data_IF_062133534041
#
_entry.id   IF_062133534041
#
_cell.length_a   1.000
_cell.length_b   1.000
_cell.length_c   1.000
_cell.angle_alpha   90.00
_cell.angle_beta   90.00
_cell.angle_gamma   90.00
#
_symmetry.space_group_name_H-M   'P 1'
#
loop_
_entity.id
_entity.type
_entity.pdbx_description
1 polymer ?
#
# COMPACT_ATOMS: atom_id res chain seq x y z
N UNK A 1 -2.79 -3.74 -11.97
CA UNK A 1 -3.12 -3.38 -10.83
C UNK A 1 -2.37 -1.91 -10.11
N UNK A 2 -4.10 -1.07 -10.69
CA UNK A 2 -3.28 0.65 -10.00
C UNK A 2 -3.35 0.70 -8.91
N UNK A 3 -2.51 1.26 -7.94
CA UNK A 3 -2.10 1.27 -6.93
C UNK A 3 -3.15 2.57 -6.51
N UNK A 4 -3.23 2.57 -4.85
CA UNK A 4 -4.50 3.52 -4.45
C UNK A 4 -3.44 4.90 -3.77
N UNK A 5 -3.70 6.42 -3.62
CA UNK A 5 -3.57 7.43 -3.06
C UNK A 5 -4.54 7.68 -1.64
N UNK A 6 -3.51 7.44 -0.21
CA UNK A 6 -4.35 8.03 0.25
C UNK A 6 -3.62 8.56 0.91
N UNK A 7 -5.05 10.20 1.18
CA UNK A 7 -4.69 11.26 1.43
C UNK A 7 -5.12 12.25 2.66
N UNK A 8 -3.94 12.34 3.12
CA UNK A 8 -4.16 12.61 4.56
C UNK A 8 -4.24 13.95 4.60
N UNK A 9 -4.80 14.51 5.64
CA UNK A 9 -4.91 16.48 5.54
C UNK A 9 -5.42 16.93 6.82
N UNK A 10 -5.36 17.63 7.16
CA UNK A 10 -5.73 17.73 8.73
C UNK A 10 -4.78 19.55 8.89
N UNK A 11 -4.90 19.98 9.79
CA UNK A 11 -4.19 21.34 10.34
C UNK A 11 -2.17 21.06 10.39
N UNK A 12 -1.71 22.50 10.63
CA UNK A 12 -0.93 21.60 10.86
C UNK A 12 0.21 21.20 12.39
N UNK A 13 0.82 20.19 12.38
CA UNK A 13 0.87 19.76 13.55
C UNK A 13 -0.31 18.55 13.90
N UNK A 14 -1.18 18.36 13.23
CA UNK A 14 -2.28 17.27 14.12
C UNK A 14 -1.47 16.31 13.64
N UNK A 15 -0.68 15.69 13.04
CA UNK A 15 0.11 14.07 13.36
C UNK A 15 0.25 13.41 11.98
N UNK A 16 -0.58 14.45 10.85
CA UNK A 16 -0.45 13.44 9.55
C UNK A 16 0.94 12.81 9.50
N UNK A 17 1.82 13.20 9.37
CA UNK A 17 3.19 13.03 8.87
C UNK A 17 3.93 11.51 9.94
N UNK A 18 3.30 11.73 11.36
CA UNK A 18 3.51 10.30 11.70
C UNK A 18 2.62 9.27 11.80
N UNK A 19 1.26 9.91 11.28
CA UNK A 19 -0.06 8.48 11.00
C UNK A 19 1.05 8.05 9.45
N UNK A 20 1.06 8.80 8.50
CA UNK A 20 2.14 8.55 7.42
C UNK A 20 3.00 7.78 7.33
N UNK A 21 4.08 7.75 7.96
CA UNK A 21 5.03 6.95 8.20
C UNK A 21 4.87 5.60 8.84
N UNK A 22 3.73 5.74 9.62
CA UNK A 22 3.28 3.73 9.96
C UNK A 22 2.19 3.26 9.40
N UNK A 23 2.05 4.11 8.12
CA UNK A 23 0.94 3.96 6.65
C UNK A 23 1.60 3.33 5.89
N UNK A 24 3.00 3.61 5.33
CA UNK A 24 4.18 3.10 4.51
C UNK A 24 4.27 1.50 4.52
N UNK A 25 3.89 1.08 3.47
CA UNK A 25 4.42 -0.49 3.18
C UNK A 25 5.55 -1.00 2.06
N UNK A 26 6.00 -1.99 1.76
CA UNK A 26 6.61 -1.90 0.89
C UNK A 26 6.68 -1.44 -0.25
N UNK A 27 5.29 -1.29 -0.74
CA UNK A 27 5.17 -0.78 -2.63
C UNK A 27 4.45 0.53 -2.16
N UNK A 28 4.80 1.07 -0.94
CA UNK A 28 4.03 2.40 -1.01
C UNK A 28 4.96 3.91 -0.77
N UNK A 29 5.10 4.76 -1.43
CA UNK A 29 5.40 5.99 -1.17
C UNK A 29 4.78 7.27 -0.32
N UNK A 30 5.65 7.38 0.31
CA UNK A 30 5.22 9.02 1.37
C UNK A 30 5.23 10.06 0.11
N UNK A 31 4.49 10.88 -0.22
CA UNK A 31 4.50 12.42 -0.64
C UNK A 31 4.27 13.00 0.46
N UNK A 32 5.57 13.79 1.16
CA UNK A 32 5.67 14.89 2.42
C UNK A 32 5.14 16.15 2.01
N UNK A 33 4.42 17.07 2.01
CA UNK A 33 4.27 18.19 1.99
C UNK A 33 5.73 19.46 2.09
N UNK A 34 6.23 18.99 3.21
CA UNK A 34 7.51 19.69 3.99
C UNK A 34 9.07 18.91 2.46
N UNK A 35 8.90 18.04 2.11
CA UNK A 35 10.19 17.34 1.57
C UNK A 35 9.76 18.27 -0.45
N UNK A 36 8.27 18.04 -0.52
CA UNK A 36 8.11 18.48 -1.81
C UNK A 36 8.61 19.85 -1.67
N UNK A 37 8.24 20.76 -0.57
CA UNK A 37 8.70 22.04 -0.63
C UNK A 37 10.18 22.75 -0.50
N UNK A 38 10.57 21.48 -0.20
CA UNK A 38 12.18 22.00 -0.38
C UNK A 38 12.80 20.98 -1.73
N UNK A 39 12.14 20.47 -2.65
CA UNK A 39 12.52 19.93 -3.81
C UNK A 39 11.52 19.92 -5.09
N UNK A 40 10.74 19.64 -5.27
CA UNK A 40 10.09 20.08 -6.63
C UNK A 40 9.40 21.25 -6.58
N UNK A 41 9.04 21.51 -5.20
CA UNK A 41 7.81 22.83 -5.32
C UNK A 41 8.61 24.17 -4.43
N UNK A 42 9.80 24.06 -4.85
CA UNK A 42 10.65 25.03 -3.98
C UNK A 42 10.46 26.52 -4.93
N UNK A 43 10.01 26.58 -6.02
CA UNK A 43 9.77 27.40 -6.25
C UNK A 43 8.16 28.17 -6.02
N UNK A 44 7.81 27.62 -5.14
CA UNK A 44 6.52 28.10 -4.49
C UNK A 44 6.41 28.47 -3.05
N UNK A 45 5.74 29.68 -3.39
CA UNK A 45 5.47 30.25 -1.92
C UNK A 45 4.42 30.07 -1.24
N UNK A 46 3.62 30.59 -0.20
CA UNK A 46 2.60 30.14 0.72
C UNK A 46 1.44 31.05 0.25
N UNK A 47 1.20 32.04 -0.78
CA UNK A 47 -0.11 32.03 -1.14
C UNK A 47 -1.01 31.28 -1.83
N UNK A 48 -2.79 31.61 -1.21
CA UNK A 48 -3.22 30.57 -2.05
C UNK A 48 -3.17 29.76 -3.00
N UNK A 49 -3.10 30.41 -4.18
CA UNK A 49 -2.66 30.12 -5.61
C UNK A 49 -1.23 29.32 -5.19
N UNK A 50 -0.41 29.67 -4.80
CA UNK A 50 0.85 28.87 -4.45
C UNK A 50 0.48 27.16 -3.87
N UNK A 51 -0.24 27.53 -2.86
CA UNK A 51 -0.73 26.15 -2.27
C UNK A 51 -1.71 25.25 -2.94
N UNK A 52 -2.52 25.91 -4.09
CA UNK A 52 -3.11 24.70 -4.96
C UNK A 52 -2.28 24.74 -5.71
N UNK A 53 -1.14 25.24 -6.12
CA UNK A 53 -0.51 24.68 -7.59
C UNK A 53 0.68 23.82 -6.90
N UNK A 54 1.44 24.06 -5.37
CA UNK A 54 2.06 22.82 -4.46
C UNK A 54 0.96 21.25 -4.27
N UNK A 55 -0.12 21.77 -4.38
CA UNK A 55 -1.18 20.13 -3.88
C UNK A 55 -1.78 19.60 -5.54
N UNK A 56 -1.82 20.57 -6.30
CA UNK A 56 -2.02 20.25 -8.03
C UNK A 56 -0.53 19.24 -8.40
N UNK A 57 0.36 19.81 -8.43
CA UNK A 57 1.67 18.87 -8.64
C UNK A 57 1.79 17.79 -7.84
N UNK A 58 1.65 17.66 -6.35
CA UNK A 58 1.65 16.69 -5.85
C UNK A 58 0.40 15.65 -6.30
N UNK A 59 -0.58 15.95 -6.30
CA UNK A 59 -1.71 14.96 -6.85
C UNK A 59 -1.25 14.53 -8.41
N UNK A 60 -0.92 14.75 -9.18
CA UNK A 60 -0.12 14.43 -10.51
C UNK A 60 0.69 13.73 -10.42
N UNK A 61 1.73 13.59 -9.38
CA UNK A 61 3.13 12.18 -8.79
C UNK A 61 2.06 11.22 -8.34
N UNK A 62 1.18 11.63 -7.69
CA UNK A 62 0.54 10.43 -6.93
C UNK A 62 -0.32 9.85 -7.90
N UNK A 63 -0.99 10.09 -8.96
CA UNK A 63 -1.45 9.60 -9.85
C UNK A 63 -0.78 9.26 -10.90
N UNK A 64 0.72 9.74 -11.01
CA UNK A 64 1.72 8.64 -12.14
C UNK A 64 2.45 7.55 -11.40
N UNK A 65 2.39 7.22 -9.57
CA UNK A 65 2.76 6.46 -8.97
C UNK A 65 1.85 5.36 -9.16
N UNK A 66 0.61 5.89 -8.72
CA UNK A 66 -0.35 5.00 -8.69
C UNK A 66 -0.71 4.11 -10.40
N UNK A 67 -0.41 4.68 -11.39
CA UNK A 67 -0.93 4.34 -12.80
C UNK A 67 0.61 3.20 -12.92
N UNK A 68 1.95 3.20 -12.00
CA UNK A 68 3.07 2.37 -12.33
C UNK A 68 2.22 1.38 -11.35
N UNK A 69 1.16 1.15 -10.20
CA UNK A 69 1.19 0.05 -9.28
C UNK A 69 2.08 0.51 -7.84
N UNK A 70 2.07 1.45 -7.68
CA UNK A 70 2.51 1.73 -6.30
C UNK A 70 1.62 2.50 -5.59
N UNK A 71 1.54 2.43 -4.52
CA UNK A 71 0.51 3.09 -3.38
C UNK A 71 1.19 4.47 -2.50
N UNK A 72 0.06 5.25 -2.62
CA UNK A 72 0.70 6.90 -2.30
C UNK A 72 0.30 6.95 -0.79
N UNK A 73 0.80 7.23 0.15
CA UNK A 73 0.65 8.10 1.20
C UNK A 73 0.92 9.54 1.23
N UNK A 74 -0.27 10.43 0.55
CA UNK A 74 0.25 12.13 1.04
C UNK A 74 0.00 12.21 1.94
N UNK A 75 1.01 13.21 2.48
CA UNK A 75 0.29 13.93 4.03
C UNK A 75 0.56 15.70 3.49
N UNK A 76 -0.52 16.38 3.73
CA UNK A 76 -0.41 17.76 3.26
C UNK A 76 -1.76 18.66 4.27
N UNK A 77 -1.57 19.88 4.12
CA UNK A 77 -2.62 20.54 4.77
C UNK A 77 -3.85 20.23 4.34
N UNK A 78 -4.33 20.31 2.94
CA UNK A 78 -5.06 20.86 2.20
C UNK A 78 -5.97 21.29 2.24
N UNK A 79 -6.64 22.65 3.26
CA UNK A 79 -7.07 23.66 3.86
C UNK A 79 -8.38 24.01 3.21
N UNK A 80 -8.52 23.61 1.48
CA UNK A 80 -9.82 24.13 0.98
C UNK A 80 -10.78 22.99 0.48
N UNK A 81 -11.83 23.14 0.48
CA UNK A 81 -12.44 22.21 -0.32
C UNK A 81 -12.19 22.15 -1.53
N UNK A 82 -12.03 23.58 -2.37
CA UNK A 82 -11.64 23.46 -3.85
C UNK A 82 -10.35 22.57 -4.25
N UNK A 83 -9.83 22.57 -3.34
CA UNK A 83 -8.46 21.84 -3.43
C UNK A 83 -8.15 20.47 -3.32
N UNK A 84 -9.72 20.00 -2.27
CA UNK A 84 -9.96 18.37 -2.24
C UNK A 84 -10.52 17.63 -3.02
N UNK A 85 -11.37 18.94 -3.82
CA UNK A 85 -11.92 18.78 -5.38
C UNK A 85 -10.99 18.61 -6.29
N UNK A 86 -10.25 19.19 -6.72
CA UNK A 86 -9.10 19.57 -7.52
C UNK A 86 -8.02 18.37 -7.40
N UNK A 87 -7.98 18.07 -6.34
CA UNK A 87 -7.26 16.59 -6.07
C UNK A 87 -7.88 15.54 -6.89
N UNK A 88 -9.21 15.28 -6.06
CA UNK A 88 -10.33 13.85 -6.44
C UNK A 88 -10.36 14.35 -7.80
N UNK A 89 -10.32 15.16 -8.99
CA UNK A 89 -10.25 15.28 -10.43
C UNK A 89 -9.17 14.63 -10.86
N UNK A 90 -8.22 14.39 -10.18
CA UNK A 90 -6.85 14.41 -11.07
C UNK A 90 -5.93 12.88 -10.68
N UNK A 91 -6.47 11.98 -9.56
CA UNK A 91 -6.01 11.07 -9.21
C UNK A 91 -7.26 9.84 -8.88
N UNK A 92 -8.02 8.93 -9.52
CA UNK A 92 -8.58 7.81 -9.73
C UNK A 92 -9.75 7.03 -8.72
N UNK A 93 -8.04 6.33 -7.96
CA UNK A 93 -8.43 5.77 -7.02
C UNK A 93 -7.93 6.28 -5.26
N UNK A 94 -8.46 7.42 -5.44
CA UNK A 94 -8.30 8.13 -3.58
C UNK A 94 -9.40 8.38 -2.28
N UNK A 95 -8.55 7.99 -1.53
CA UNK A 95 -9.34 8.05 -0.20
C UNK A 95 -8.51 9.40 0.87
N UNK A 96 -9.81 10.12 1.07
CA UNK A 96 -9.21 11.54 1.78
C UNK A 96 -9.40 11.12 3.58
N UNK A 97 -8.50 11.39 4.10
CA UNK A 97 -8.27 10.67 5.72
C UNK A 97 -8.14 12.37 6.40
N UNK A 98 -9.45 12.83 6.93
CA UNK A 98 -9.16 14.06 7.79
C UNK A 98 -8.18 13.59 8.89
N UNK A 99 -7.43 14.41 9.47
CA UNK A 99 -6.76 13.95 10.71
C UNK A 99 -6.97 15.36 11.12
N UNK A 100 -8.19 14.94 12.22
CA UNK A 100 -8.93 16.12 13.17
C UNK A 100 -8.22 16.17 14.46
N UNK A 101 -7.16 17.79 14.91
CA UNK A 101 -7.02 17.92 15.92
C UNK A 101 -7.23 19.86 15.81
N UNK A 102 -7.67 19.95 17.24
CA UNK A 102 -8.13 21.32 17.49
C UNK A 102 -6.88 21.99 16.85
N UNK A 103 -6.48 23.64 17.08
CA UNK A 103 -5.90 24.33 16.81
C UNK A 103 -5.44 24.41 18.18
N UNK A 104 -5.74 24.46 19.52
CA UNK A 104 -5.30 24.55 20.71
C UNK A 104 -4.40 23.32 20.80
N UNK A 105 -4.80 21.99 20.55
CA UNK A 105 -3.81 21.13 20.26
C UNK A 105 -2.72 21.11 19.52
N UNK A 106 -2.96 21.43 18.02
CA UNK A 106 -1.63 21.61 17.35
C UNK A 106 -0.89 22.48 17.57
N UNK A 107 -1.12 23.94 18.49
CA UNK A 107 -0.67 24.76 19.18
C UNK A 107 0.40 24.63 20.29
N UNK A 108 -0.50 24.12 20.91
CA UNK A 108 0.60 23.30 22.17
C UNK A 108 1.51 22.19 21.73
N UNK A 109 1.57 21.27 20.83
CA UNK A 109 2.37 20.53 20.31
C UNK A 109 3.43 21.50 19.81
N UNK A 110 3.18 22.06 18.78
CA UNK A 110 3.76 23.45 18.04
C UNK A 110 5.60 22.76 17.93
N UNK A 111 5.40 21.62 17.01
CA UNK A 111 6.77 20.26 17.05
C UNK A 111 7.56 21.78 16.09
N UNK A 112 7.46 22.59 15.41
CA UNK A 112 8.62 23.37 14.85
C UNK A 112 8.30 24.73 14.89
N UNK A 113 7.63 25.20 16.09
CA UNK A 113 7.75 26.38 16.85
C UNK A 113 6.93 27.34 15.48
N UNK A 114 6.02 27.11 14.66
CA UNK A 114 5.51 27.73 13.55
C UNK A 114 4.44 28.44 13.79
N UNK A 115 3.66 27.51 15.26
CA UNK A 115 2.31 28.33 15.77
C UNK A 115 2.61 29.43 16.33
N UNK A 116 4.62 29.27 17.24
CA UNK A 116 4.58 30.79 17.81
C UNK A 116 5.04 31.67 16.59
N UNK A 117 5.45 31.42 15.84
CA UNK A 117 5.94 32.44 14.90
C UNK A 117 5.20 33.08 14.22
N UNK A 118 3.93 32.39 13.92
CA UNK A 118 2.75 32.94 13.31
C UNK A 118 2.01 33.67 14.05
N UNK A 119 2.09 33.42 15.68
CA UNK A 119 1.43 34.71 16.23
C UNK A 119 2.18 35.74 16.59
N UNK A 120 3.66 35.72 16.74
CA UNK A 120 4.12 37.16 16.45
C UNK A 120 4.59 37.76 15.57
N UNK A 121 3.70 37.14 14.19
CA UNK A 121 3.67 37.64 12.90
C UNK A 121 4.81 37.58 12.19
N UNK A 122 5.44 36.59 11.96
CA UNK A 122 6.79 36.26 11.68
C UNK A 122 6.27 35.69 10.19
N UNK A 123 4.69 34.72 10.29
CA UNK A 123 4.73 33.65 9.56
C UNK A 123 2.58 34.16 8.97
N UNK A 124 2.93 34.92 7.72
CA UNK A 124 1.55 35.40 7.69
C UNK A 124 0.85 34.12 6.35
N UNK A 125 -0.48 34.55 6.73
CA UNK A 125 -1.33 33.53 5.79
C UNK A 125 -1.41 32.03 6.55
N UNK A 126 -1.29 31.49 7.85
CA UNK A 126 -0.47 30.29 8.55
C UNK A 126 -2.13 29.62 8.81
N UNK A 127 -2.49 28.52 8.07
CA UNK A 127 -3.84 27.54 8.34
C UNK A 127 -4.00 27.45 9.58
N UNK A 128 -5.17 27.70 10.39
CA UNK A 128 -5.74 28.07 11.28
C UNK A 128 -5.43 29.18 12.84
N UNK A 129 -5.05 30.51 12.01
CA UNK A 129 -4.07 31.52 12.80
C UNK A 129 -4.81 32.74 11.99
N UNK A 130 -4.57 32.76 10.99
CA UNK A 130 -4.84 33.93 10.16
C UNK A 130 -5.10 33.72 8.52
N UNK A 131 -5.20 32.46 8.06
CA UNK A 131 -5.67 31.87 6.93
C UNK A 131 -6.89 30.67 7.73
N UNK A 132 -7.73 30.33 6.81
CA UNK A 132 -8.95 29.63 6.99
C UNK A 132 -8.65 27.96 6.86
N UNK A 133 -9.19 27.15 7.08
CA UNK A 133 -9.39 25.26 7.01
C UNK A 133 -10.68 25.35 7.49
N UNK A 134 -11.14 25.01 6.15
CA UNK A 134 -12.68 24.30 5.66
C UNK A 134 -12.98 23.15 6.18
N UNK A 135 -13.44 23.11 7.37
CA UNK A 135 -13.88 21.45 7.60
C UNK A 135 -14.80 20.95 6.90
N UNK A 136 -14.08 19.51 6.36
CA UNK A 136 -14.51 18.35 5.45
C UNK A 136 -16.14 18.16 5.14
N UNK A 137 -16.54 18.24 4.46
CA UNK A 137 -18.41 17.44 4.81
C UNK A 137 -18.08 15.96 4.75
N UNK A 138 -19.41 15.04 5.44
CA UNK A 138 -18.94 14.01 5.48
C UNK A 138 -18.35 12.88 4.12
N UNK A 139 -19.25 14.09 2.98
CA UNK A 139 -19.16 13.22 1.61
C UNK A 139 -17.74 13.40 0.92
N UNK A 140 -16.96 14.37 1.40
CA UNK A 140 -15.32 14.46 0.67
C UNK A 140 -14.68 13.62 1.93
N UNK A 141 -14.72 12.97 2.67
CA UNK A 141 -13.62 12.12 3.72
C UNK A 141 -14.34 10.67 3.41
N UNK A 142 -13.18 9.86 3.56
CA UNK A 142 -13.61 8.51 3.96
C UNK A 142 -13.12 8.10 5.34
N UNK A 143 -12.80 9.38 6.51
CA UNK A 143 -12.81 8.84 7.37
C UNK A 143 -11.73 9.99 8.25
N UNK A 144 -12.55 9.65 9.56
CA UNK A 144 -12.18 11.03 10.10
C UNK A 144 -10.78 10.40 11.56
N UNK A 145 -10.03 10.94 11.65
CA UNK A 145 -8.62 10.56 12.83
C UNK A 145 -8.92 11.18 13.56
N UNK A 146 -9.40 11.72 14.99
CA UNK A 146 -8.68 12.03 16.12
C UNK A 146 -7.31 11.68 16.98
N UNK A 147 -6.39 12.37 17.01
CA UNK A 147 -5.38 12.31 16.97
C UNK A 147 -5.02 12.88 18.39
N UNK A 148 -5.85 13.44 19.30
CA UNK A 148 -6.26 13.86 20.51
C UNK A 148 -6.93 12.48 21.38
N UNK A 149 -7.91 11.79 21.03
CA UNK A 149 -8.37 11.17 21.25
C UNK A 149 -8.08 9.43 21.31
N UNK A 150 -6.56 9.17 20.29
CA UNK A 150 -6.46 8.21 20.17
C UNK A 150 -4.60 8.11 19.87
N UNK A 151 -4.20 7.09 19.99
CA UNK A 151 -2.56 6.55 20.33
C UNK A 151 -2.61 6.54 18.35
N UNK A 152 -0.97 6.64 18.32
CA UNK A 152 -0.65 6.17 16.79
C UNK A 152 -1.28 5.10 16.15
N UNK A 153 -0.91 3.94 17.17
CA UNK A 153 -1.06 2.80 17.17
C UNK A 153 -2.21 2.12 16.46
N UNK A 154 -3.44 3.12 17.30
CA UNK A 154 -4.87 2.91 16.99
C UNK A 154 -5.37 3.49 16.48
N UNK A 155 -4.76 4.66 15.78
CA UNK A 155 -5.02 5.42 14.52
C UNK A 155 -4.55 5.03 13.16
N UNK A 156 -3.49 3.94 13.33
CA UNK A 156 -2.79 3.00 12.19
C UNK A 156 -4.25 2.20 11.68
N UNK A 157 -4.15 1.02 12.50
CA UNK A 157 -5.09 0.28 13.03
C UNK A 157 -6.45 0.81 12.63
N UNK A 158 -7.34 1.90 12.80
CA UNK A 158 -8.12 1.63 12.42
C UNK A 158 -8.42 2.26 10.83
N UNK A 159 -7.15 3.46 10.17
CA UNK A 159 -7.05 3.42 8.83
C UNK A 159 -6.85 2.31 8.02
N UNK A 160 -6.40 1.30 8.64
CA UNK A 160 -5.47 0.21 7.83
C UNK A 160 -7.27 -0.83 7.55
N UNK A 161 -7.91 -0.51 9.06
CA UNK A 161 -9.05 -1.30 8.35
C UNK A 161 -9.89 -0.93 8.04
N UNK A 162 -10.23 0.48 7.80
CA UNK A 162 -11.34 1.15 6.94
C UNK A 162 -10.83 0.65 5.54
N UNK A 163 -9.81 0.84 5.27
CA UNK A 163 -8.99 0.86 3.74
C UNK A 163 -8.59 -0.67 3.23
N UNK A 164 -9.10 -1.71 4.09
CA UNK A 164 -8.73 -3.04 3.71
C UNK A 164 -6.93 -3.26 3.20
N UNK A 165 -6.18 -2.24 3.88
CA UNK A 165 -5.02 -2.13 3.71
C UNK A 165 -3.75 -3.16 3.85
N UNK A 166 -3.94 -3.61 5.05
CA UNK A 166 -3.04 -4.41 5.83
C UNK A 166 -3.28 -5.80 5.82
N UNK A 167 -3.04 -6.56 4.83
CA UNK A 167 -3.32 -8.00 4.90
C UNK A 167 -2.55 -8.64 5.85
N UNK A 168 -3.32 -9.69 6.71
CA UNK A 168 -2.81 -10.02 7.86
C UNK A 168 -2.18 -11.83 7.52
N UNK A 169 -1.60 -11.75 6.53
CA UNK A 169 -2.13 -13.55 6.27
C UNK A 169 -1.42 -14.22 7.47
N UNK A 170 -2.16 -15.27 7.50
CA UNK A 170 -1.71 -16.37 8.50
C UNK A 170 -0.54 -17.85 7.64
N UNK A 171 -0.66 -17.65 6.46
CA UNK A 171 0.24 -18.41 5.63
C UNK A 171 0.89 -17.67 4.42
N UNK A 172 2.42 -18.07 4.65
CA UNK A 172 3.06 -17.28 2.95
C UNK A 172 3.46 -18.60 2.60
N UNK A 173 3.61 -18.78 1.57
CA UNK A 173 4.14 -19.76 0.40
C UNK A 173 5.24 -19.12 -0.43
N UNK A 174 6.34 -19.35 -0.03
CA UNK A 174 7.64 -18.99 -1.16
C UNK A 174 7.81 -20.19 -2.13
N UNK A 175 8.37 -19.82 -3.46
CA UNK A 175 8.45 -20.80 -4.34
C UNK A 175 8.89 -19.86 -5.48
N UNK A 176 9.36 -20.49 -6.39
CA UNK A 176 8.84 -20.03 -8.23
C UNK A 176 7.77 -20.57 -9.05
N UNK A 177 7.32 -21.54 -8.09
CA UNK A 177 5.37 -22.12 -8.64
C UNK A 177 5.94 -22.18 -10.21
N UNK A 178 6.77 -23.00 -10.79
CA UNK A 178 6.85 -23.13 -12.21
C UNK A 178 7.05 -24.58 -12.64
N UNK A 179 5.64 -25.51 -13.03
CA UNK A 179 4.82 -25.02 -12.92
C UNK A 179 3.95 -25.10 -11.44
N UNK A 180 2.73 -24.10 -11.52
CA UNK A 180 1.97 -24.43 -10.41
C UNK A 180 1.53 -25.88 -10.30
N UNK A 181 1.61 -26.72 -9.51
CA UNK A 181 1.12 -28.37 -9.33
C UNK A 181 0.38 -28.66 -8.44
N UNK A 182 -0.15 -29.88 -8.14
CA UNK A 182 -1.13 -30.08 -7.15
C UNK A 182 -0.52 -30.65 -5.53
N UNK A 183 1.04 -30.72 -5.65
CA UNK A 183 1.74 -30.85 -4.54
C UNK A 183 1.77 -29.41 -4.16
N UNK A 184 1.93 -28.56 -4.64
CA UNK A 184 2.12 -27.22 -4.58
C UNK A 184 0.52 -26.84 -3.45
N UNK A 185 -0.72 -26.66 -4.81
CA UNK A 185 -2.09 -26.61 -4.19
C UNK A 185 -2.36 -27.80 -3.49
N UNK A 186 -2.54 -28.80 -3.09
CA UNK A 186 -3.08 -28.84 -1.51
C UNK A 186 -2.59 -28.97 -0.16
N UNK A 187 -1.02 -27.99 0.08
CA UNK A 187 -1.33 -27.23 1.18
C UNK A 187 -1.93 -26.03 1.05
N UNK A 188 -1.49 -24.91 -0.27
CA UNK A 188 -2.54 -24.17 -0.15
C UNK A 188 -3.90 -23.84 -0.15
N UNK A 189 -4.21 -24.73 -0.92
CA UNK A 189 -6.05 -25.46 -1.07
C UNK A 189 -6.18 -25.57 0.25
N UNK A 190 -5.61 -26.25 1.04
CA UNK A 190 -5.81 -26.51 2.47
C UNK A 190 -5.81 -25.29 3.15
N UNK A 191 -5.18 -24.41 3.29
CA UNK A 191 -5.03 -23.39 4.20
C UNK A 191 -6.28 -22.26 4.12
N UNK A 192 -6.61 -22.26 2.60
CA UNK A 192 -7.41 -21.04 2.18
C UNK A 192 -8.70 -21.84 2.17
N UNK A 193 -8.95 -23.13 1.96
CA UNK A 193 -10.21 -23.33 2.38
C UNK A 193 -10.75 -23.93 3.93
N UNK A 194 -9.60 -23.28 5.00
CA UNK A 194 -9.69 -23.54 6.34
C UNK A 194 -9.71 -21.44 6.57
N UNK A 195 -10.50 -21.12 5.62
CA UNK A 195 -10.75 -19.42 5.51
C UNK A 195 -9.08 -18.61 6.02
N UNK A 196 -8.11 -19.28 5.75
CA UNK A 196 -6.66 -18.54 6.21
C UNK A 196 -6.58 -17.81 5.03
N UNK A 197 -6.05 -16.42 5.81
CA UNK A 197 -5.27 -16.10 4.80
C UNK A 197 -4.15 -16.01 4.08
N UNK A 198 -3.86 -15.95 2.29
CA UNK A 198 -2.60 -16.71 2.31
C UNK A 198 -2.01 -15.56 1.33
N UNK A 199 -1.11 -15.87 1.44
CA UNK A 199 0.09 -15.03 0.83
C UNK A 199 0.89 -15.81 -0.47
N UNK A 200 0.83 -16.30 -1.69
CA UNK A 200 1.63 -16.88 -2.32
C UNK A 200 2.82 -15.91 -2.80
N UNK A 201 4.07 -16.05 -2.55
CA UNK A 201 5.68 -15.20 -2.73
C UNK A 201 6.14 -15.84 -4.14
N UNK A 202 6.05 -15.20 -5.40
CA UNK A 202 6.81 -15.66 -6.57
C UNK A 202 7.67 -14.90 -6.39
N UNK A 203 9.14 -16.30 -6.49
CA UNK A 203 10.52 -15.58 -7.10
C UNK A 203 10.32 -15.19 -8.09
N UNK A 204 11.35 -13.75 -8.70
CA UNK A 204 11.74 -13.20 -10.04
C UNK A 204 12.90 -13.83 -10.42
N UNK A 205 12.77 -15.27 -10.95
CA UNK A 205 14.03 -16.21 -11.41
C UNK A 205 14.34 -15.59 -12.86
N UNK A 206 15.53 -15.24 -12.99
CA UNK A 206 15.77 -15.50 -14.78
C UNK A 206 15.00 -16.36 -15.43
N UNK A 207 14.78 -16.38 -17.09
CA UNK A 207 14.29 -16.99 -17.83
C UNK A 207 15.11 -18.04 -18.52
N UNK A 208 14.77 -19.55 -18.15
CA UNK A 208 15.94 -20.29 -18.85
C UNK A 208 14.78 -21.59 -19.50
N UNK A 209 15.76 -22.46 -20.20
CA UNK A 209 15.49 -23.67 -20.16
C UNK A 209 14.26 -24.69 -19.83
N UNK A 210 14.65 -24.52 -18.36
CA UNK A 210 14.03 -24.85 -17.25
C UNK A 210 13.33 -23.81 -16.45
N UNK A 211 13.09 -22.94 -16.64
CA UNK A 211 12.31 -21.71 -16.15
C UNK A 211 12.24 -20.78 -17.39
N UNK A 212 11.14 -21.07 -18.35
CA UNK A 212 10.20 -20.74 -19.68
C UNK A 212 9.60 -19.79 -18.99
N UNK A 213 8.88 -19.45 -18.20
CA UNK A 213 7.63 -18.41 -17.47
C UNK A 213 8.74 -17.38 -16.73
N UNK A 214 8.20 -15.75 -17.55
CA UNK A 214 8.05 -14.74 -16.58
C UNK A 214 7.33 -15.06 -15.36
N UNK A 215 8.05 -13.73 -14.39
CA UNK A 215 7.13 -13.73 -13.28
C UNK A 215 5.96 -13.28 -13.13
N UNK A 216 5.47 -12.56 -14.79
CA UNK A 216 4.42 -12.59 -14.51
C UNK A 216 3.17 -13.46 -14.90
N UNK A 217 3.62 -13.80 -16.00
CA UNK A 217 2.68 -14.83 -16.53
C UNK A 217 2.88 -15.75 -15.43
N UNK A 218 3.65 -16.28 -14.39
CA UNK A 218 3.54 -17.17 -13.32
C UNK A 218 2.23 -16.84 -12.33
N UNK A 219 2.43 -15.27 -12.29
CA UNK A 219 1.74 -14.38 -11.52
C UNK A 219 0.29 -14.78 -12.05
N UNK A 220 -0.02 -14.38 -13.37
CA UNK A 220 -1.57 -14.51 -13.86
C UNK A 220 -1.82 -15.85 -13.71
N UNK A 221 -1.00 -16.94 -14.16
CA UNK A 221 -1.68 -18.54 -13.83
C UNK A 221 -2.34 -18.88 -12.54
N UNK A 222 -1.00 -18.26 -11.63
CA UNK A 222 -1.79 -18.56 -9.75
C UNK A 222 -2.94 -17.62 -9.88
N UNK A 223 -3.25 -16.56 -10.14
CA UNK A 223 -4.13 -15.44 -9.98
C UNK A 223 -5.33 -16.26 -10.53
N UNK A 224 -5.35 -16.64 -11.95
CA UNK A 224 -6.63 -17.42 -12.36
C UNK A 224 -6.79 -18.85 -11.85
N UNK A 225 -5.51 -19.29 -11.53
CA UNK A 225 -6.04 -20.41 -10.55
C UNK A 225 -6.75 -20.00 -8.77
N UNK A 226 -6.27 -18.81 -8.57
CA UNK A 226 -7.08 -18.56 -7.12
C UNK A 226 -8.37 -17.68 -7.51
N UNK A 227 -8.55 -17.55 -8.14
CA UNK A 227 -9.96 -16.25 -9.08
C UNK A 227 -10.96 -16.58 -7.99
N UNK A 228 -11.42 -17.91 -7.89
CA UNK A 228 -12.54 -17.58 -6.84
C UNK A 228 -12.04 -17.83 -5.55
N UNK A 229 -11.03 -17.49 -4.87
CA UNK A 229 -10.29 -17.67 -3.28
C UNK A 229 -10.24 -15.79 -3.05
N UNK A 230 -10.71 -15.12 -2.40
CA UNK A 230 -10.73 -13.69 -2.01
C UNK A 230 -9.29 -13.64 -1.30
N UNK A 231 -9.70 -14.96 -0.02
CA UNK A 231 -8.14 -14.81 0.96
C UNK A 231 -7.17 -15.06 0.79
N UNK A 232 -6.66 -15.34 -0.87
CA UNK A 232 -5.39 -16.27 -1.36
C UNK A 232 -4.79 -14.43 -2.23
N UNK A 233 -3.71 -14.36 -2.23
CA UNK A 233 -3.14 -12.85 -2.83
C UNK A 233 -1.59 -13.08 -3.09
N UNK A 234 -1.22 -12.73 -4.14
CA UNK A 234 -0.12 -13.20 -4.27
C UNK A 234 0.88 -11.71 -4.33
N UNK A 235 2.40 -11.94 -4.48
CA UNK A 235 3.13 -11.14 -4.06
C UNK A 235 4.43 -11.51 -5.21
N UNK A 236 5.37 -10.90 -5.65
CA UNK A 236 6.50 -10.65 -6.57
C UNK A 236 7.59 -10.41 -5.67
N UNK A 237 8.34 -11.43 -5.29
CA UNK A 237 9.55 -11.11 -4.60
C UNK A 237 10.56 -11.33 -5.29
N UNK A 238 11.82 -10.68 -4.80
CA UNK A 238 13.01 -10.69 -5.39
C UNK A 238 13.78 -12.57 -5.22
N UNK A 239 14.42 -13.03 -6.47
CA UNK A 239 15.48 -14.35 -6.69
C UNK A 239 16.04 -14.19 -4.77
N UNK A 240 15.97 -15.64 -4.56
CA UNK A 240 16.77 -15.44 -3.47
C UNK A 240 16.94 -17.27 -3.35
N UNK A 241 18.18 -17.27 -2.98
CA UNK A 241 18.57 -19.17 -2.90
C UNK A 241 18.21 -19.06 -1.56
N UNK A 242 18.22 -18.81 -0.49
CA UNK A 242 17.74 -19.61 1.03
C UNK A 242 16.62 -18.30 1.67
N UNK A 243 16.07 -19.17 2.13
CA UNK A 243 15.22 -18.25 3.39
C UNK A 243 15.93 -19.43 4.22
N UNK A 244 16.70 -17.88 5.46
CA UNK A 244 16.97 -18.28 6.91
C UNK A 244 15.59 -18.04 7.95
N UNK A 245 15.30 -19.07 8.73
CA UNK A 245 14.13 -18.12 9.80
C UNK A 245 14.95 -18.77 11.21
N UNK A 246 14.51 -17.33 11.28
CA UNK A 246 15.07 -17.17 13.13
C UNK A 246 14.72 -18.23 14.11
N UNK A 247 15.29 -18.55 15.63
CA UNK A 247 14.75 -18.66 17.15
C UNK A 247 13.30 -17.66 17.28
N UNK A 248 12.28 -18.29 17.58
CA UNK A 248 11.29 -17.19 18.38
C UNK A 248 10.23 -16.94 17.37
N UNK A 249 10.17 -17.07 16.10
CA UNK A 249 10.20 -16.05 15.17
C UNK A 249 8.15 -16.04 15.36
N UNK A 250 7.80 -16.51 16.33
CA UNK A 250 6.22 -16.34 16.42
C UNK A 250 4.88 -16.84 14.95
N UNK A 251 5.97 -17.89 14.48
CA UNK A 251 5.27 -18.80 13.24
C UNK A 251 5.58 -19.68 13.36
N UNK A 252 4.77 -21.14 12.83
CA UNK A 252 5.38 -22.27 12.50
C UNK A 252 5.78 -22.54 10.95
N UNK A 253 6.67 -23.67 10.98
CA UNK A 253 6.97 -23.69 9.72
C UNK A 253 6.71 -25.26 9.36
N UNK A 254 5.91 -25.45 7.91
CA UNK A 254 5.22 -26.23 7.61
C UNK A 254 6.05 -26.91 6.06
N UNK A 255 6.41 -27.84 5.91
CA UNK A 255 6.94 -28.79 5.11
C UNK A 255 5.71 -29.29 4.33
N UNK A 256 5.70 -29.16 3.07
CA UNK A 256 5.00 -30.49 2.20
C UNK A 256 5.14 -31.79 2.20
N UNK A 257 4.02 -32.51 2.93
CA UNK A 257 3.86 -34.25 2.96
C UNK A 257 4.74 -34.89 1.95
N UNK A 258 6.15 -35.88 2.45
CA UNK A 258 6.12 -36.76 1.77
C UNK A 258 5.71 -37.09 0.55
N UNK A 259 4.72 -37.99 0.50
CA UNK A 259 3.82 -38.54 -0.55
C UNK A 259 3.46 -37.22 -1.64
N UNK A 260 3.39 -35.77 -1.21
CA UNK A 260 3.18 -34.79 -2.29
C UNK A 260 4.25 -34.19 -2.57
N UNK A 261 5.79 -34.45 -1.84
CA UNK A 261 7.20 -34.15 -2.69
C UNK A 261 7.50 -34.78 -3.95
N UNK A 262 6.81 -35.88 -4.20
CA UNK A 262 7.04 -36.79 -5.01
C UNK A 262 6.61 -36.29 -6.11
N UNK A 263 5.77 -35.57 -6.45
CA UNK A 263 4.88 -34.62 -7.57
C UNK A 263 5.68 -34.17 -8.06
N UNK A 264 6.80 -33.77 -9.58
CA UNK A 264 7.78 -33.30 -9.80
C UNK A 264 7.52 -32.29 -10.93
N UNK A 265 7.58 -31.17 -10.75
CA UNK A 265 7.27 -30.16 -11.72
C UNK A 265 7.88 -30.24 -13.05
N UNK A 266 9.53 -30.95 -12.78
CA UNK A 266 10.28 -31.19 -14.18
C UNK A 266 9.32 -32.10 -15.27
N UNK A 267 8.42 -33.45 -14.29
CA UNK A 267 7.98 -34.33 -15.23
C UNK A 267 6.93 -33.58 -15.58
N UNK A 268 6.33 -32.70 -15.09
CA UNK A 268 4.66 -31.50 -15.72
C UNK A 268 5.41 -30.84 -16.84
N UNK A 269 6.81 -30.41 -17.26
CA UNK A 269 7.36 -29.98 -17.71
C UNK A 269 7.80 -30.41 -19.40
N UNK A 270 7.71 -32.09 -19.25
CA UNK A 270 8.15 -33.12 -20.19
C UNK A 270 7.03 -33.54 -21.01
N UNK A 271 5.57 -33.23 -20.01
CA UNK A 271 4.47 -33.59 -20.45
C UNK A 271 3.72 -32.51 -21.16
N UNK A 272 3.53 -31.45 -21.25
CA UNK A 272 3.01 -30.55 -21.88
C UNK A 272 3.92 -29.22 -22.62
N UNK A 273 3.39 -28.50 -23.43
CA UNK A 273 3.70 -27.48 -24.58
C UNK A 273 3.51 -26.43 -23.61
N UNK A 274 4.57 -25.28 -23.89
CA UNK A 274 4.43 -24.29 -23.03
C UNK A 274 2.72 -23.96 -22.59
N UNK A 275 2.46 -23.58 -24.08
CA UNK A 275 0.95 -23.21 -24.28
C UNK A 275 -0.39 -23.48 -23.55
N UNK A 276 0.29 -24.87 -23.70
CA UNK A 276 -1.17 -25.51 -22.43
C UNK A 276 -1.01 -25.54 -21.00
N UNK A 277 0.42 -25.66 -20.78
CA UNK A 277 0.81 -24.77 -18.90
C UNK A 277 0.12 -23.55 -18.83
N UNK A 278 0.02 -22.58 -19.89
CA UNK A 278 -0.46 -21.48 -19.56
C UNK A 278 -1.61 -21.17 -19.77
N UNK A 279 -2.12 -22.06 -20.74
CA UNK A 279 -3.81 -22.46 -20.13
C UNK A 279 -4.46 -23.29 -19.43
N UNK A 280 -3.33 -23.73 -18.15
CA UNK A 280 -4.10 -24.93 -17.36
C UNK A 280 -4.48 -25.83 -17.53
N UNK A 281 -4.31 -26.56 -18.72
CA UNK A 281 -4.45 -28.27 -18.82
C UNK A 281 -3.87 -28.88 -18.30
N UNK A 282 -2.75 -28.95 -17.78
CA UNK A 282 -2.36 -29.82 -16.60
C UNK A 282 -2.92 -29.97 -15.31
N UNK A 283 -3.94 -29.56 -15.05
CA UNK A 283 -4.94 -29.03 -13.91
C UNK A 283 -6.51 -30.33 -14.53
N UNK A 284 -6.71 -30.49 -15.73
CA UNK A 284 -7.55 -30.89 -15.79
C UNK A 284 -7.48 -32.77 -15.90
N UNK A 285 -6.40 -33.05 -15.72
CA UNK A 285 -5.62 -34.57 -15.97
C UNK A 285 -5.70 -35.37 -14.23
N UNK A 286 -6.40 -34.82 -13.67
CA UNK A 286 -6.23 -35.36 -11.99
C UNK A 286 -7.82 -35.13 -11.47
#
# INVERSE_FOLDING_TARGET
MSGETIWLFGLPCSGKTTLAKGLVGPSTVHLDGDYLRNTLNSDLGFSKQDRTENLRRAAGVAQALNEQGFDVVASFITPYRSQRKLIAEKIEDISFIHINASVEVCEERDVKGMYEQARRGEIEGFTGIDAPFEEPEAEEIRLEVSTAAHSKEKSIEKINAELDRKLNPSHIFIGRWQPLHDGHRTIIDSAADNGKDVVIAIRDTELSEKNPLTVQERRELIEDVYEDYPNVKTMIIPDVDTVAIGRDVGYSVVSVPEEVAEISGTAMREAYEKSELLAGRHFEDW
#
